data_IF_733824334485
#
_entry.id   IF_733824334485
#
_cell.length_a   1.000
_cell.length_b   1.000
_cell.length_c   1.000
_cell.angle_alpha   90.00
_cell.angle_beta   90.00
_cell.angle_gamma   90.00
#
_symmetry.space_group_name_H-M   'P 1'
#
loop_
_entity.id
_entity.type
_entity.pdbx_description
1 polymer ?
#
# COMPACT_ATOMS: atom_id res chain seq x y z
N UNK A 1 -38.95 1.91 61.25
CA UNK A 1 -37.72 1.97 60.37
C UNK A 1 -38.14 2.20 59.24
N UNK A 2 -37.81 3.10 58.45
CA UNK A 2 -37.82 3.12 56.94
C UNK A 2 -36.63 3.09 56.09
N UNK A 3 -36.85 2.06 55.51
CA UNK A 3 -35.48 1.63 54.41
C UNK A 3 -35.32 2.13 53.27
N UNK A 4 -34.75 3.22 53.18
CA UNK A 4 -34.03 3.96 51.82
C UNK A 4 -33.76 2.91 50.79
N UNK A 5 -34.49 2.21 50.16
CA UNK A 5 -33.93 1.71 48.96
C UNK A 5 -33.16 2.44 47.89
N UNK A 6 -31.89 2.71 47.84
CA UNK A 6 -31.43 3.16 47.02
C UNK A 6 -31.15 2.71 45.35
N UNK A 7 -32.05 3.19 44.63
CA UNK A 7 -32.35 2.75 43.19
C UNK A 7 -31.08 2.70 42.90
N UNK A 8 -29.91 1.78 42.35
CA UNK A 8 -28.97 1.90 41.66
C UNK A 8 -29.45 2.45 40.31
N UNK A 9 -29.26 3.50 39.38
CA UNK A 9 -29.59 3.37 38.11
C UNK A 9 -29.17 2.44 37.31
N UNK A 10 -29.78 1.47 36.98
CA UNK A 10 -29.76 -0.09 35.94
C UNK A 10 -28.42 1.21 35.03
N UNK A 11 -27.41 0.09 34.54
CA UNK A 11 -26.46 0.46 33.83
C UNK A 11 -26.72 1.32 32.51
N UNK A 12 -26.50 2.37 32.46
CA UNK A 12 -26.47 3.09 31.06
C UNK A 12 -25.86 2.00 30.13
N UNK A 13 -26.51 1.68 29.30
CA UNK A 13 -26.29 0.39 28.04
C UNK A 13 -25.16 1.67 27.33
N UNK A 14 -24.03 1.88 27.72
CA UNK A 14 -23.28 2.26 26.37
C UNK A 14 -22.93 1.20 25.24
N UNK A 15 -23.24 2.23 24.34
CA UNK A 15 -23.38 1.18 22.74
C UNK A 15 -21.76 1.03 22.88
N UNK A 16 -21.39 -0.31 22.45
CA UNK A 16 -20.01 -0.88 21.69
C UNK A 16 -19.50 0.04 20.68
N UNK A 17 -18.11 0.73 21.51
CA UNK A 17 -17.43 1.64 20.10
C UNK A 17 -16.78 0.38 19.58
N UNK A 18 -17.57 0.21 17.91
CA UNK A 18 -16.39 -0.37 17.33
C UNK A 18 -15.63 0.60 16.16
N UNK A 19 -14.29 0.58 16.57
CA UNK A 19 -13.76 1.53 15.42
C UNK A 19 -14.16 2.05 14.07
N UNK A 20 -15.08 2.58 13.37
CA UNK A 20 -15.09 2.86 12.24
C UNK A 20 -14.24 3.14 11.05
N UNK A 21 -13.57 2.05 10.34
CA UNK A 21 -12.32 2.03 9.50
C UNK A 21 -13.21 2.57 8.35
N UNK A 22 -14.47 2.69 8.09
CA UNK A 22 -15.37 3.33 6.89
C UNK A 22 -15.04 5.23 7.02
N UNK A 23 -14.40 5.44 8.18
CA UNK A 23 -14.14 7.11 9.16
C UNK A 23 -13.89 8.28 7.33
N UNK A 24 -14.25 8.89 7.08
CA UNK A 24 -13.90 10.08 6.19
C UNK A 24 -12.85 10.41 6.00
N UNK A 25 -11.71 10.50 7.25
CA UNK A 25 -10.53 10.75 7.43
C UNK A 25 -9.69 9.27 7.10
N UNK A 26 -9.95 8.24 7.51
CA UNK A 26 -9.29 7.08 7.18
C UNK A 26 -9.22 6.81 5.60
N UNK A 27 -10.04 6.90 5.20
CA UNK A 27 -10.95 6.76 3.73
C UNK A 27 -10.22 7.75 2.77
N UNK A 28 -9.57 9.37 3.46
CA UNK A 28 -9.15 10.03 2.57
C UNK A 28 -7.21 9.67 2.49
N UNK A 29 -6.66 9.28 3.57
CA UNK A 29 -5.53 9.00 3.90
C UNK A 29 -4.98 7.76 3.02
N UNK A 30 -6.07 6.71 2.94
CA UNK A 30 -5.56 5.74 2.05
C UNK A 30 -6.09 6.02 0.86
N UNK A 31 -6.63 6.92 0.03
CA UNK A 31 -6.38 7.34 -1.41
C UNK A 31 -5.04 8.10 -1.35
N UNK A 32 -4.86 8.92 -0.66
CA UNK A 32 -3.64 9.63 -0.91
C UNK A 32 -2.34 8.26 -1.00
N UNK A 33 -2.36 7.62 -0.34
CA UNK A 33 -1.65 6.19 -0.35
C UNK A 33 -1.75 4.91 -1.32
N UNK A 34 -2.59 5.21 -2.14
CA UNK A 34 -2.97 4.77 -3.04
C UNK A 34 -2.29 5.38 -4.27
N UNK A 35 -2.76 7.01 -4.71
CA UNK A 35 -1.92 7.23 -5.48
C UNK A 35 -0.62 7.30 -5.60
N UNK A 36 0.15 7.31 -4.28
CA UNK A 36 1.68 7.42 -4.38
C UNK A 36 2.32 5.76 -4.77
N UNK A 37 1.16 4.61 -4.11
CA UNK A 37 1.46 3.60 -4.46
C UNK A 37 1.66 3.11 -5.99
N UNK A 38 0.57 3.50 -6.99
CA UNK A 38 0.22 3.68 -7.85
C UNK A 38 1.36 4.36 -8.76
N UNK A 39 1.64 5.55 -8.62
CA UNK A 39 2.93 6.41 -8.98
C UNK A 39 4.65 5.37 -8.99
N UNK A 40 4.64 4.99 -7.90
CA UNK A 40 5.89 4.22 -7.23
C UNK A 40 5.88 3.23 -8.63
N UNK A 41 4.67 2.43 -9.03
CA UNK A 41 4.45 0.99 -9.74
C UNK A 41 4.90 1.82 -11.24
N UNK A 42 4.11 2.73 -11.38
CA UNK A 42 4.16 2.79 -12.94
C UNK A 42 5.60 3.62 -12.87
N UNK A 43 6.25 4.11 -11.79
CA UNK A 43 7.89 5.11 -12.31
C UNK A 43 8.68 3.24 -12.08
N UNK A 44 8.80 2.50 -11.70
CA UNK A 44 9.32 1.00 -11.43
C UNK A 44 8.67 0.59 -13.05
N UNK A 45 7.91 0.30 -13.55
CA UNK A 45 7.52 -0.03 -14.41
C UNK A 45 8.50 0.44 -15.62
N UNK A 46 8.26 1.68 -16.00
CA UNK A 46 9.16 2.53 -16.39
C UNK A 46 10.86 1.98 -16.73
N UNK A 47 11.51 2.54 -15.96
CA UNK A 47 12.61 1.68 -15.18
C UNK A 47 12.73 0.56 -15.62
N UNK A 48 11.89 -0.44 -15.64
CA UNK A 48 12.23 -1.82 -15.99
C UNK A 48 12.59 -2.22 -17.07
N UNK A 49 11.67 -1.18 -18.29
CA UNK A 49 11.50 -0.83 -19.37
C UNK A 49 12.65 -0.51 -19.91
N UNK A 50 13.12 0.61 -19.74
CA UNK A 50 14.69 0.97 -19.60
C UNK A 50 15.64 0.13 -19.58
N UNK A 51 16.13 -0.40 -18.04
CA UNK A 51 16.48 -1.61 -18.43
C UNK A 51 16.65 -2.33 -18.93
N UNK A 52 15.83 -3.24 -19.15
CA UNK A 52 15.50 -4.33 -20.20
C UNK A 52 15.70 -4.10 -21.89
N UNK A 53 15.29 -2.82 -22.26
CA UNK A 53 15.89 -2.62 -23.49
C UNK A 53 17.92 -2.44 -23.86
N UNK A 54 17.85 -1.49 -22.62
CA UNK A 54 19.52 -2.14 -22.30
C UNK A 54 20.01 -3.18 -22.49
N UNK A 55 19.49 -4.48 -21.60
CA UNK A 55 20.50 -5.70 -21.42
C UNK A 55 19.84 -6.54 -22.86
N UNK A 56 18.86 -6.42 -23.43
CA UNK A 56 18.02 -7.05 -24.68
C UNK A 56 19.32 -6.45 -25.67
N UNK A 57 19.73 -5.12 -25.97
CA UNK A 57 20.53 -4.19 -26.99
C UNK A 57 22.08 -5.09 -26.79
N UNK A 58 22.41 -5.80 -26.19
CA UNK A 58 23.63 -6.17 -25.66
C UNK A 58 24.80 -6.31 -26.55
N UNK A 59 25.71 -5.13 -27.15
CA UNK A 59 26.86 -5.24 -28.12
C UNK A 59 26.01 -3.52 -29.42
N UNK A 60 24.79 -3.26 -29.50
CA UNK A 60 24.45 -2.01 -30.24
C UNK A 60 24.66 -0.49 -29.65
N UNK A 61 24.76 -0.66 -28.43
CA UNK A 61 24.29 0.75 -27.61
C UNK A 61 25.69 1.00 -27.05
N UNK A 62 25.32 1.88 -26.02
CA UNK A 62 26.30 2.62 -25.21
C UNK A 62 26.95 1.53 -23.59
N UNK A 63 28.16 0.74 -23.86
CA UNK A 63 28.82 0.41 -22.92
C UNK A 63 27.88 0.72 -21.42
N UNK A 64 28.37 1.52 -21.49
CA UNK A 64 27.71 2.29 -20.17
C UNK A 64 26.12 2.27 -19.28
N UNK A 65 25.58 2.31 -20.31
CA UNK A 65 23.94 2.03 -19.91
C UNK A 65 23.60 0.55 -19.91
N UNK A 66 24.64 -0.29 -21.55
CA UNK A 66 24.24 -1.77 -20.79
C UNK A 66 24.98 -2.44 -19.27
N UNK A 67 26.00 -1.59 -19.31
CA UNK A 67 26.66 -1.96 -17.74
C UNK A 67 25.16 -1.51 -16.54
N UNK A 68 25.17 0.07 -16.61
CA UNK A 68 24.14 0.29 -15.38
C UNK A 68 22.46 -0.89 -15.63
N UNK A 69 22.29 -1.13 -17.06
CA UNK A 69 21.09 -1.92 -16.60
C UNK A 69 20.84 -3.19 -16.48
N UNK A 70 22.42 -3.69 -16.45
CA UNK A 70 22.55 -5.36 -16.00
C UNK A 70 23.19 -5.32 -14.37
N UNK A 71 23.36 -4.09 -13.90
CA UNK A 71 23.10 -4.03 -12.59
C UNK A 71 21.96 -4.19 -12.02
N UNK A 72 21.27 -2.75 -12.53
CA UNK A 72 19.58 -2.08 -11.81
C UNK A 72 18.69 -3.28 -12.63
N UNK A 73 18.89 -3.50 -13.13
CA UNK A 73 17.72 -5.06 -13.89
C UNK A 73 16.74 -5.60 -12.45
N UNK A 74 17.78 -6.41 -12.13
CA UNK A 74 16.93 -7.45 -10.75
C UNK A 74 16.95 -6.44 -9.61
N UNK A 75 17.71 -5.10 -9.52
CA UNK A 75 17.08 -4.30 -7.91
C UNK A 75 16.00 -3.98 -8.44
N UNK A 76 15.31 -3.42 -9.78
CA UNK A 76 14.01 -2.93 -10.02
C UNK A 76 13.13 -3.86 -9.81
N UNK A 77 13.41 -4.99 -10.76
CA UNK A 77 12.72 -6.31 -10.59
C UNK A 77 12.21 -6.64 -9.07
N UNK A 78 13.36 -6.63 -8.33
CA UNK A 78 12.69 -7.20 -6.60
C UNK A 78 11.97 -5.86 -6.07
N UNK A 79 12.25 -4.39 -6.41
CA UNK A 79 11.39 -3.74 -5.79
C UNK A 79 10.15 -3.44 -6.29
N UNK A 80 9.98 -3.99 -7.38
CA UNK A 80 8.23 -3.73 -8.18
C UNK A 80 8.08 -4.87 -7.56
N UNK A 81 8.75 -6.44 -7.41
CA UNK A 81 8.10 -7.69 -6.70
C UNK A 81 7.46 -7.30 -5.16
N UNK A 82 8.20 -6.39 -4.73
CA UNK A 82 8.10 -5.78 -3.35
C UNK A 82 7.17 -5.09 -3.08
N UNK A 83 6.57 -4.34 -4.24
CA UNK A 83 5.00 -2.92 -3.87
C UNK A 83 4.13 -3.97 -4.53
N UNK A 84 4.28 -4.40 -5.26
CA UNK A 84 3.40 -5.40 -6.04
C UNK A 84 2.84 -6.57 -4.51
N UNK A 85 3.74 -6.89 -3.54
CA UNK A 85 3.44 -7.64 -2.13
C UNK A 85 2.82 -6.95 -1.14
N UNK A 86 3.15 -5.44 -1.09
CA UNK A 86 2.52 -4.74 -0.05
C UNK A 86 1.26 -4.07 -0.90
N UNK A 87 0.63 -3.72 -2.27
CA UNK A 87 -0.48 -3.40 -2.36
C UNK A 87 -1.14 -5.22 -2.40
N UNK A 88 -0.81 -6.48 -2.38
CA UNK A 88 -1.63 -7.54 -2.34
C UNK A 88 -1.84 -7.93 -0.57
N UNK A 89 -0.68 -7.29 -0.13
CA UNK A 89 -0.89 -7.52 1.54
C UNK A 89 -2.39 -6.79 2.23
N UNK A 90 -2.24 -5.37 1.64
CA UNK A 90 -3.22 -4.59 1.86
C UNK A 90 -4.57 -4.88 1.38
N UNK A 91 -4.79 -5.52 0.42
CA UNK A 91 -5.81 -5.86 -0.43
C UNK A 91 -6.71 -6.88 0.60
N UNK A 92 -5.24 -8.11 0.86
CA UNK A 92 -5.63 -8.69 2.19
C UNK A 92 -6.16 -8.59 3.23
N UNK A 93 -5.65 -8.18 4.36
CA UNK A 93 -5.55 -7.61 5.34
C UNK A 93 -6.49 -6.67 5.90
N UNK A 94 -6.91 -5.99 5.01
CA UNK A 94 -7.80 -5.17 5.08
C UNK A 94 -9.48 -5.07 4.39
N UNK A 95 -9.29 -5.57 3.31
CA UNK A 95 -10.15 -5.26 2.15
C UNK A 95 -10.07 -4.46 1.30
N UNK A 96 -8.72 -3.87 1.25
CA UNK A 96 -8.63 -2.85 0.69
C UNK A 96 -7.85 -2.81 -0.50
N UNK A 97 -8.83 -2.63 -1.54
CA UNK A 97 -8.34 -2.38 -2.62
C UNK A 97 -7.93 -0.81 -3.05
N UNK A 98 -6.95 -0.51 -3.45
CA UNK A 98 -6.45 0.94 -3.93
C UNK A 98 -7.29 1.32 -4.81
N UNK A 99 -7.79 0.49 -5.42
CA UNK A 99 -9.18 0.90 -6.72
C UNK A 99 -8.24 1.58 -8.02
N UNK A 100 -7.03 1.15 -8.37
CA UNK A 100 -6.97 1.39 -9.69
C UNK A 100 -6.59 0.49 -10.66
#
# INVERSE_FOLDING_TARGET
MQHTTWTIPTAVDVPDISPDWNAPFISGLTSIGSYILAGALILTLIMLIIAFVGVVTKGGGSERYQSWSGEWILKILAVGAGLGAVNAIFAFAVGFDFGF
#
